data_IF_645583460277
#
_entry.id   IF_645583460277
#
_cell.length_a   1.000
_cell.length_b   1.000
_cell.length_c   1.000
_cell.angle_alpha   90.00
_cell.angle_beta   90.00
_cell.angle_gamma   90.00
#
_symmetry.space_group_name_H-M   'P 1'
#
loop_
_entity.id
_entity.type
_entity.pdbx_description
1 polymer ?
#
# COMPACT_ATOMS: atom_id res chain seq x y z
N UNK A 1 11.95 28.60 -6.71
CA UNK A 1 11.99 26.93 -6.66
C UNK A 1 12.62 26.73 -5.56
N UNK A 2 11.52 26.48 -3.90
CA UNK A 2 12.13 26.15 -2.78
C UNK A 2 11.99 24.75 -2.44
N UNK A 3 12.97 23.97 -2.47
CA UNK A 3 13.02 22.49 -2.06
C UNK A 3 12.92 22.51 -0.68
N UNK A 4 11.58 21.73 -0.34
CA UNK A 4 11.31 21.85 1.42
C UNK A 4 12.03 20.03 1.11
N UNK A 5 13.14 20.38 2.44
CA UNK A 5 13.68 19.02 2.91
C UNK A 5 12.28 18.40 3.90
N UNK A 6 12.10 17.28 3.47
CA UNK A 6 11.33 16.75 4.50
C UNK A 6 12.32 15.80 5.66
N UNK A 7 12.59 16.29 6.79
CA UNK A 7 13.11 15.77 7.54
C UNK A 7 12.18 14.53 8.26
N UNK A 8 12.56 13.28 8.33
CA UNK A 8 12.09 12.65 8.38
C UNK A 8 12.42 11.87 9.42
N UNK A 9 11.85 11.74 10.82
CA UNK A 9 12.61 10.97 12.37
C UNK A 9 12.32 9.48 11.75
N UNK A 10 13.79 8.98 12.42
CA UNK A 10 13.79 7.47 12.25
C UNK A 10 12.23 6.77 12.96
N UNK A 11 12.17 5.30 12.63
CA UNK A 11 11.25 4.90 12.92
C UNK A 11 11.26 4.46 14.47
N UNK A 12 10.53 4.34 15.36
CA UNK A 12 10.35 3.90 16.79
C UNK A 12 11.17 2.30 16.47
N UNK A 13 11.91 1.82 17.55
CA UNK A 13 12.00 0.40 17.72
C UNK A 13 10.46 -0.38 17.88
N UNK A 14 9.87 0.21 18.90
CA UNK A 14 8.42 -0.75 18.95
C UNK A 14 7.92 -0.54 16.78
N UNK A 15 7.83 0.59 16.25
CA UNK A 15 7.67 0.10 15.04
C UNK A 15 7.91 -0.43 13.98
N UNK A 16 9.81 -0.94 14.68
CA UNK A 16 10.54 -1.88 13.89
C UNK A 16 10.22 -3.15 14.23
N UNK A 17 9.82 -3.54 15.68
CA UNK A 17 9.39 -4.71 15.84
C UNK A 17 8.14 -5.26 15.17
N UNK A 18 7.05 -3.64 14.78
CA UNK A 18 6.14 -4.73 14.30
C UNK A 18 5.84 -4.48 12.74
N UNK A 19 7.36 -4.12 11.90
CA UNK A 19 7.57 -4.29 11.38
C UNK A 19 7.75 -5.79 10.70
N UNK A 20 8.71 -6.24 11.93
CA UNK A 20 9.44 -7.80 11.74
C UNK A 20 8.10 -8.48 11.77
N UNK A 21 7.43 -8.05 12.79
CA UNK A 21 6.11 -9.26 13.20
C UNK A 21 5.49 -9.44 11.44
N UNK A 22 4.99 -8.07 11.12
CA UNK A 22 4.21 -8.21 9.86
C UNK A 22 4.52 -9.09 8.87
N UNK A 23 6.25 -8.80 8.85
CA UNK A 23 6.81 -9.82 7.58
C UNK A 23 7.10 -10.85 7.81
N UNK A 24 7.17 -11.58 8.82
CA UNK A 24 6.90 -12.79 9.70
C UNK A 24 5.67 -13.77 8.98
N UNK A 25 4.68 -12.81 9.20
CA UNK A 25 3.10 -13.31 8.86
C UNK A 25 3.10 -13.41 7.35
N UNK A 26 3.45 -12.30 6.96
CA UNK A 26 3.14 -12.46 5.63
C UNK A 26 4.25 -13.74 4.63
N UNK A 27 5.23 -13.86 5.61
CA UNK A 27 5.79 -14.75 4.59
C UNK A 27 5.38 -16.11 5.14
N UNK A 28 4.32 -16.58 6.65
CA UNK A 28 3.78 -17.61 6.25
C UNK A 28 2.49 -17.69 5.08
N UNK A 29 1.94 -16.87 4.75
CA UNK A 29 0.91 -16.61 3.89
C UNK A 29 1.38 -17.77 2.35
N UNK A 30 2.44 -17.68 2.00
CA UNK A 30 3.13 -18.07 0.64
C UNK A 30 2.65 -17.45 -0.32
N UNK A 31 1.20 -17.09 -0.63
CA UNK A 31 0.81 -15.89 -1.79
C UNK A 31 -0.47 -15.06 -1.37
N UNK A 32 -0.56 -14.17 -1.59
CA UNK A 32 -1.62 -13.21 -0.84
C UNK A 32 -2.14 -12.04 -2.14
N UNK A 33 -3.53 -11.84 -1.95
CA UNK A 33 -4.14 -10.88 -2.75
C UNK A 33 -4.84 -9.78 -1.55
N UNK A 34 -4.20 -8.61 -2.08
CA UNK A 34 -3.99 -7.02 -0.87
C UNK A 34 -5.04 -6.18 -1.77
N UNK A 35 -5.87 -6.18 -0.86
CA UNK A 35 -7.30 -4.94 -1.30
C UNK A 35 -6.13 -3.63 -0.97
N UNK A 36 -6.21 -2.84 -2.39
CA UNK A 36 -5.42 -2.09 -2.52
C UNK A 36 -6.42 -0.54 -2.73
N UNK A 37 -6.42 0.50 -2.59
CA UNK A 37 -6.78 1.42 -1.92
C UNK A 37 -5.99 2.55 -2.54
N UNK A 38 -4.84 2.87 -2.44
CA UNK A 38 -4.35 3.95 -3.18
C UNK A 38 -3.76 4.84 -1.76
N UNK A 39 -4.25 4.39 -0.57
CA UNK A 39 -3.93 5.25 0.63
C UNK A 39 -2.20 4.51 1.14
N UNK A 40 -1.39 5.43 1.91
CA UNK A 40 -0.43 5.32 2.65
C UNK A 40 -0.11 3.88 3.37
N UNK A 41 -1.36 3.06 3.91
CA UNK A 41 -1.13 2.21 4.72
C UNK A 41 -1.35 1.07 3.78
N UNK A 42 -2.54 0.84 2.57
CA UNK A 42 -2.44 -0.16 1.75
C UNK A 42 -1.45 -0.29 0.73
N UNK A 43 -0.64 0.91 0.44
CA UNK A 43 0.78 0.65 -0.09
C UNK A 43 1.52 0.40 0.91
N UNK A 44 1.95 0.44 1.86
CA UNK A 44 2.81 0.00 2.81
C UNK A 44 3.03 -1.42 2.89
N UNK A 45 1.87 -1.75 2.95
CA UNK A 45 1.28 -3.26 2.93
C UNK A 45 1.18 -3.74 1.59
N UNK A 46 0.94 -3.39 0.67
CA UNK A 46 1.77 -3.97 -0.88
C UNK A 46 2.97 -4.65 -0.78
N UNK A 47 3.65 -3.17 -0.42
CA UNK A 47 5.23 -2.97 -0.87
C UNK A 47 5.80 -4.41 0.01
N UNK A 48 5.38 -4.82 1.62
CA UNK A 48 5.74 -5.66 2.11
C UNK A 48 5.39 -6.71 1.58
N UNK A 49 4.58 -7.41 1.38
CA UNK A 49 3.78 -8.14 0.77
C UNK A 49 5.00 -8.49 -0.70
N UNK A 50 4.93 -7.59 -1.15
CA UNK A 50 5.87 -7.73 -2.62
C UNK A 50 7.02 -7.96 -2.40
N UNK A 51 7.93 -7.21 -1.32
CA UNK A 51 9.27 -7.79 -1.01
C UNK A 51 9.71 -9.05 -0.11
N UNK A 52 8.43 -9.38 0.49
CA UNK A 52 8.29 -11.08 1.14
C UNK A 52 8.24 -11.98 -0.13
N UNK A 53 7.02 -11.65 -0.84
CA UNK A 53 6.70 -12.85 -1.67
C UNK A 53 6.82 -12.76 -2.95
N UNK A 54 7.34 -12.13 -3.53
CA UNK A 54 7.63 -11.54 -4.91
C UNK A 54 6.56 -11.14 -5.60
N UNK A 55 6.54 -12.30 -7.31
CA UNK A 55 5.05 -12.41 -7.94
C UNK A 55 3.82 -12.77 -6.87
N UNK A 56 3.89 -13.78 -6.07
CA UNK A 56 2.68 -14.23 -5.39
C UNK A 56 1.76 -13.60 -4.04
N UNK A 57 2.49 -11.86 -4.69
CA UNK A 57 1.54 -10.69 -3.76
C UNK A 57 1.02 -10.22 -5.12
N UNK A 58 -0.38 -10.38 -5.36
CA UNK A 58 -0.91 -9.37 -6.38
C UNK A 58 -1.88 -8.35 -5.32
N UNK A 59 -1.93 -7.51 -5.92
CA UNK A 59 -2.74 -5.76 -5.19
C UNK A 59 -4.25 -6.62 -6.16
N UNK A 60 -5.23 -6.41 -5.81
CA UNK A 60 -6.67 -6.03 -6.27
C UNK A 60 -7.12 -4.36 -6.26
N UNK A 61 -7.73 -3.57 -6.91
CA UNK A 61 -8.45 -2.57 -6.47
C UNK A 61 -9.53 -2.86 -7.12
N UNK A 62 -10.99 -2.15 -6.42
CA UNK A 62 -12.26 -2.11 -7.19
C UNK A 62 -12.27 -0.64 -7.25
N UNK A 63 -12.72 -0.71 -9.05
CA UNK A 63 -13.22 0.27 -9.51
C UNK A 63 -14.82 0.14 -9.16
N UNK A 64 -14.67 1.66 -8.24
CA UNK A 64 -16.32 1.49 -7.61
C UNK A 64 -17.16 2.46 -8.60
N UNK A 65 -18.37 1.44 -9.44
CA UNK A 65 -18.97 3.11 -10.41
C UNK A 65 -19.70 4.32 -9.29
N UNK A 66 -19.29 4.96 -8.61
CA UNK A 66 -20.01 5.85 -7.96
C UNK A 66 -19.53 7.36 -8.55
N UNK A 67 -18.67 7.17 -10.22
CA UNK A 67 -19.11 8.57 -10.78
C UNK A 67 -20.18 8.08 -11.87
N UNK A 68 -21.31 8.78 -11.56
CA UNK A 68 -22.16 8.48 -12.60
C UNK A 68 -21.78 8.95 -14.04
N UNK A 69 -22.25 8.18 -14.69
CA UNK A 69 -21.37 8.66 -16.26
C UNK A 69 -21.25 10.16 -16.84
N UNK A 70 -22.15 10.62 -15.89
CA UNK A 70 -22.77 12.10 -15.92
C UNK A 70 -21.75 13.11 -15.33
N UNK A 71 -20.91 12.76 -14.21
CA UNK A 71 -19.73 13.25 -14.14
C UNK A 71 -18.49 13.51 -15.21
N UNK A 72 -18.46 12.36 -15.53
CA UNK A 72 -17.26 12.14 -17.49
C UNK A 72 -17.82 12.91 -18.52
N UNK A 73 -18.69 13.56 -18.43
CA UNK A 73 -19.71 14.09 -19.81
C UNK A 73 -19.05 15.70 -19.53
N UNK A 74 -19.24 16.63 -17.98
CA UNK A 74 -18.62 17.84 -17.90
C UNK A 74 -17.02 18.03 -17.99
N UNK A 75 -16.29 17.04 -18.14
CA UNK A 75 -15.14 17.17 -17.94
C UNK A 75 -14.45 17.19 -19.15
N UNK A 76 -15.56 17.54 -20.49
CA UNK A 76 -14.94 17.20 -21.71
C UNK A 76 -14.73 18.60 -21.95
#
# INVERSE_FOLDING_TARGET
>A
MTTVLVESSPPSPAALSKFDDLTEVVRSFGSVLVAYSGGVDSTLLLRVCHDVLGPRAVAASGLSQTYADEELAEAK
#
